data_IF_371360514529
#
_entry.id   IF_371360514529
#
_cell.length_a   1.000
_cell.length_b   1.000
_cell.length_c   1.000
_cell.angle_alpha   90.00
_cell.angle_beta   90.00
_cell.angle_gamma   90.00
#
_symmetry.space_group_name_H-M   'P 1'
#
loop_
_entity.id
_entity.type
_entity.pdbx_description
1 polymer ?
#
# COMPACT_ATOMS: atom_id res chain seq x y z
N UNK A 1 21.42 5.42 -3.19
CA UNK A 1 20.17 5.44 -2.10
C UNK A 1 21.02 4.89 -0.23
N UNK A 2 20.42 6.38 0.29
CA UNK A 2 20.62 5.53 1.32
C UNK A 2 20.23 4.41 2.00
N UNK A 3 21.02 3.69 3.35
CA UNK A 3 21.19 2.79 3.43
C UNK A 3 19.54 2.59 4.37
N UNK A 4 18.83 1.65 3.99
CA UNK A 4 17.70 1.49 5.61
C UNK A 4 17.97 0.29 6.30
N UNK A 5 19.61 -0.30 6.55
CA UNK A 5 20.02 -1.07 7.41
C UNK A 5 19.93 -0.40 8.72
N UNK A 6 19.55 -1.03 9.84
CA UNK A 6 19.20 -0.98 11.34
C UNK A 6 17.89 -0.24 11.69
N UNK A 7 17.18 0.06 10.37
CA UNK A 7 16.05 1.19 10.63
C UNK A 7 14.46 0.24 10.98
N UNK A 8 13.64 0.64 11.33
CA UNK A 8 12.37 0.43 11.74
C UNK A 8 11.03 0.62 11.19
N UNK A 9 11.16 -0.62 9.93
CA UNK A 9 9.99 -0.54 8.89
C UNK A 9 8.77 -1.06 8.79
N UNK A 10 7.41 -0.81 9.05
CA UNK A 10 6.16 -1.08 9.11
C UNK A 10 5.95 -1.15 7.32
N UNK A 11 5.55 -2.41 7.05
CA UNK A 11 4.91 -2.36 5.16
C UNK A 11 3.51 -2.97 5.69
N UNK A 12 2.39 -2.06 5.23
CA UNK A 12 1.01 -2.69 5.08
C UNK A 12 0.89 -3.56 3.72
N UNK A 13 0.30 -4.38 3.68
CA UNK A 13 0.55 -5.17 2.49
C UNK A 13 1.25 -5.60 2.35
N UNK A 14 2.38 -6.08 2.90
CA UNK A 14 3.60 -6.98 2.42
C UNK A 14 3.41 -8.48 2.63
N UNK A 15 2.36 -9.03 2.36
CA UNK A 15 2.38 -10.43 2.03
C UNK A 15 2.28 -11.03 1.16
N UNK A 16 2.15 -10.06 -0.29
CA UNK A 16 2.43 -10.20 -1.65
C UNK A 16 2.53 -9.47 -2.67
N UNK A 17 3.06 -9.38 -3.99
CA UNK A 17 3.63 -8.21 -4.88
C UNK A 17 4.14 -7.27 -4.14
N UNK A 18 3.61 -6.24 -4.64
CA UNK A 18 4.69 -5.38 -4.41
C UNK A 18 5.17 -5.17 -3.07
N UNK A 19 3.75 -5.02 -2.11
CA UNK A 19 4.55 -5.20 -0.70
C UNK A 19 5.91 -6.05 0.11
N UNK A 20 5.24 -7.48 -0.08
CA UNK A 20 6.52 -8.46 -0.46
C UNK A 20 7.92 -8.18 -0.92
N UNK A 21 8.35 -7.58 -1.86
CA UNK A 21 9.51 -7.03 -2.35
C UNK A 21 9.96 -5.89 -1.92
N UNK A 22 9.31 -5.43 -1.46
CA UNK A 22 9.90 -3.95 -0.32
C UNK A 22 9.77 -4.71 1.22
N UNK A 23 9.15 -5.64 1.39
CA UNK A 23 9.60 -6.07 2.72
C UNK A 23 10.86 -7.07 2.68
N UNK A 24 11.07 -7.89 1.58
CA UNK A 24 12.27 -8.46 1.14
C UNK A 24 13.33 -7.84 0.79
N UNK A 25 13.27 -6.50 0.69
CA UNK A 25 14.23 -5.80 -0.25
C UNK A 25 14.87 -4.57 1.05
N UNK A 26 13.99 -3.94 2.21
CA UNK A 26 14.16 -3.18 3.73
C UNK A 26 14.50 -4.61 4.18
N UNK A 27 14.41 -6.21 4.00
CA UNK A 27 14.73 -6.98 5.10
C UNK A 27 16.51 -7.13 4.28
N UNK A 28 16.53 -7.72 2.94
CA UNK A 28 17.71 -8.16 2.27
C UNK A 28 18.75 -6.74 2.03
N UNK A 29 18.73 -5.79 2.51
CA UNK A 29 19.66 -5.58 2.86
C UNK A 29 20.50 -5.52 4.13
N UNK A 30 20.36 -6.30 4.49
CA UNK A 30 20.56 -7.27 5.21
C UNK A 30 19.93 -8.92 5.06
N UNK A 31 20.90 -9.81 4.76
CA UNK A 31 20.72 -10.40 3.31
C UNK A 31 19.46 -11.80 4.48
N UNK A 32 18.87 -12.14 3.17
CA UNK A 32 17.81 -13.90 3.39
C UNK A 32 16.57 -13.93 3.56
N UNK A 33 15.81 -14.63 2.72
CA UNK A 33 14.59 -14.68 2.85
C UNK A 33 13.94 -16.35 2.71
N UNK A 34 14.06 -17.24 3.84
CA UNK A 34 13.08 -18.26 3.92
C UNK A 34 13.20 -19.03 5.30
N UNK A 35 12.25 -19.29 5.58
CA UNK A 35 11.70 -19.86 6.78
C UNK A 35 12.66 -19.25 8.57
N UNK A 36 12.21 -18.29 9.04
CA UNK A 36 13.24 -17.90 9.66
C UNK A 36 14.09 -17.05 9.60
N UNK A 37 14.28 -15.54 9.59
CA UNK A 37 15.66 -14.93 9.09
C UNK A 37 16.11 -14.72 10.61
N UNK A 38 17.81 -15.07 10.94
CA UNK A 38 18.33 -14.64 12.05
C UNK A 38 18.61 -13.51 11.33
N UNK A 39 18.81 -12.62 12.52
CA UNK A 39 19.02 -11.06 13.28
C UNK A 39 17.98 -9.78 12.40
N UNK A 40 17.11 -10.32 11.88
CA UNK A 40 16.25 -8.90 11.53
C UNK A 40 14.99 -9.11 12.06
N UNK A 41 14.39 -7.86 12.81
CA UNK A 41 13.63 -7.99 13.66
C UNK A 41 11.89 -8.06 12.57
N UNK A 42 11.31 -9.14 11.96
CA UNK A 42 10.53 -9.01 11.25
C UNK A 42 9.08 -9.25 12.08
N UNK A 43 8.43 -8.70 11.77
CA UNK A 43 6.98 -8.85 12.78
C UNK A 43 5.91 -8.91 11.90
N UNK A 44 5.01 -9.93 11.52
CA UNK A 44 4.41 -10.15 10.62
C UNK A 44 2.47 -9.79 11.21
N UNK A 45 2.01 -8.70 11.09
CA UNK A 45 0.40 -8.64 10.87
C UNK A 45 -0.65 -9.16 10.07
N UNK A 46 -1.40 -10.03 10.50
CA UNK A 46 -2.22 -10.59 9.36
C UNK A 46 -3.65 -10.05 9.68
N UNK A 47 -4.38 -8.63 8.90
CA UNK A 47 -4.92 -7.89 9.08
C UNK A 47 -5.74 -7.41 7.69
N UNK A 48 -6.92 -7.89 7.50
CA UNK A 48 -8.53 -7.50 6.48
C UNK A 48 -8.48 -5.64 6.54
N UNK A 49 -7.88 -4.93 5.76
CA UNK A 49 -8.13 -3.41 6.19
C UNK A 49 -9.51 -3.41 5.27
N UNK A 50 -10.74 -3.98 4.90
CA UNK A 50 -11.69 -3.71 4.48
C UNK A 50 -12.63 -4.07 5.56
N UNK A 51 -12.19 -4.79 6.48
CA UNK A 51 -13.21 -5.16 7.60
C UNK A 51 -13.72 -3.89 8.71
N UNK A 52 -15.22 -4.00 9.00
CA UNK A 52 -15.72 -2.90 9.69
C UNK A 52 -14.65 -2.62 11.47
N UNK A 53 -14.13 -3.51 11.97
CA UNK A 53 -13.11 -3.01 12.92
C UNK A 53 -11.45 -2.95 13.01
N UNK A 54 -11.51 -2.30 11.45
CA UNK A 54 -10.53 -2.08 10.92
C UNK A 54 -9.44 -1.13 11.49
N UNK A 55 -9.94 0.30 11.76
CA UNK A 55 -9.77 1.21 12.33
C UNK A 55 -9.15 0.71 13.81
N UNK A 56 -9.69 0.17 14.56
CA UNK A 56 -9.39 -0.67 16.28
C UNK A 56 -8.17 -1.32 16.15
N UNK A 57 -8.06 -2.13 14.96
CA UNK A 57 -7.41 -3.35 14.97
C UNK A 57 -6.19 -2.63 14.15
N UNK A 58 -6.32 -1.70 13.53
CA UNK A 58 -4.56 -0.97 12.75
C UNK A 58 -3.91 -0.06 14.31
N UNK A 59 -5.62 0.59 14.69
CA UNK A 59 -4.26 1.73 15.91
C UNK A 59 -3.59 0.32 16.53
N UNK A 60 -4.64 -0.18 17.18
CA UNK A 60 -3.81 -1.57 18.57
C UNK A 60 -2.24 -1.51 17.36
N UNK A 61 -2.39 -2.10 16.47
CA UNK A 61 -0.79 -2.65 15.79
C UNK A 61 -0.15 -1.04 15.76
N UNK A 62 -0.65 -0.32 15.18
CA UNK A 62 0.52 0.66 14.83
C UNK A 62 1.01 1.34 16.80
N UNK A 63 0.05 1.33 17.92
CA UNK A 63 0.46 1.64 19.71
C UNK A 63 1.36 0.27 19.38
N UNK A 64 1.27 -0.76 19.53
CA UNK A 64 1.95 -2.01 19.45
C UNK A 64 3.29 -1.60 19.32
N UNK A 65 3.50 -1.50 17.57
CA UNK A 65 4.63 -1.54 16.95
C UNK A 65 5.60 -0.26 17.23
N UNK A 66 4.42 1.31 17.94
CA UNK A 66 5.61 2.07 18.45
C UNK A 66 5.61 2.45 19.89
N UNK A 67 5.40 1.36 20.44
CA UNK A 67 5.38 1.92 22.44
C UNK A 67 6.76 2.08 22.49
N UNK A 68 7.86 1.53 21.49
CA UNK A 68 9.35 2.00 22.01
C UNK A 68 9.89 3.17 21.44
N UNK A 69 8.59 3.64 20.51
CA UNK A 69 9.12 4.50 19.41
C UNK A 69 8.45 4.94 18.40
N UNK A 70 8.90 6.16 17.62
CA UNK A 70 8.02 6.32 16.42
C UNK A 70 9.13 5.56 15.28
N UNK A 71 8.27 4.63 14.18
CA UNK A 71 8.91 3.78 13.30
C UNK A 71 9.84 5.10 12.24
N UNK A 72 10.97 4.31 11.87
CA UNK A 72 11.69 5.50 10.70
C UNK A 72 11.26 5.55 9.57
N UNK A 73 9.80 4.38 8.85
CA UNK A 73 9.68 4.14 7.84
C UNK A 73 7.70 3.41 7.84
N UNK A 74 7.01 4.18 7.44
CA UNK A 74 5.66 3.67 7.17
C UNK A 74 5.81 3.20 5.91
N UNK A 75 5.33 2.16 4.97
CA UNK A 75 5.06 1.97 3.48
C UNK A 75 3.73 1.40 3.29
N UNK A 76 2.58 1.93 2.88
CA UNK A 76 1.28 1.26 3.12
C UNK A 76 1.52 0.89 1.08
N UNK A 77 1.20 -0.22 0.97
CA UNK A 77 1.13 -0.91 -0.47
C UNK A 77 -0.13 -2.07 -0.52
N UNK A 78 -0.83 -2.00 0.63
CA UNK A 78 -2.31 -2.20 1.07
C UNK A 78 -3.22 -1.54 -0.40
N UNK A 79 -3.84 -2.68 -1.16
CA UNK A 79 -4.80 -2.22 -2.47
C UNK A 79 -5.65 -3.53 -2.82
N UNK A 80 -6.68 -2.96 -3.57
CA UNK A 80 -7.97 -3.68 -4.16
C UNK A 80 -7.48 -3.97 -6.09
N UNK A 81 -7.98 -5.20 -6.62
CA UNK A 81 -8.22 -5.53 -7.82
C UNK A 81 -9.47 -5.23 -8.36
N UNK A 82 -10.50 -5.00 -7.39
CA UNK A 82 -12.02 -5.07 -7.89
C UNK A 82 -12.14 -3.94 -8.39
N UNK A 83 -13.06 -4.15 -9.90
CA UNK A 83 -13.18 -3.50 -10.96
C UNK A 83 -14.67 -3.60 -11.05
N UNK A 84 -15.26 -2.67 -10.48
CA UNK A 84 -16.31 -2.31 -10.97
C UNK A 84 -17.15 -1.08 -11.59
N UNK A 85 -17.92 -1.22 -12.90
CA UNK A 85 -18.58 0.15 -13.37
C UNK A 85 -19.20 0.57 -12.45
N UNK A 86 -19.79 1.92 -12.56
CA UNK A 86 -21.02 2.61 -11.84
C UNK A 86 -22.19 2.16 -11.34
N UNK A 87 -22.93 1.27 -12.27
CA UNK A 87 -23.72 0.52 -12.57
C UNK A 87 -23.69 -0.99 -10.96
N UNK A 88 -22.80 -1.22 -11.52
CA UNK A 88 -22.20 -2.35 -10.17
C UNK A 88 -21.94 -2.06 -9.01
N UNK A 89 -21.19 -0.54 -8.79
CA UNK A 89 -20.79 0.22 -7.68
C UNK A 89 -22.12 0.90 -6.53
N UNK A 90 -22.30 -0.42 -5.43
CA UNK A 90 -22.64 -0.21 -4.57
C UNK A 90 -22.48 0.34 -2.90
N UNK A 91 -22.79 1.66 -2.20
CA UNK A 91 -22.34 2.00 -1.21
C UNK A 91 -21.24 1.01 0.02
N UNK A 92 -21.53 0.07 -0.43
CA UNK A 92 -20.77 -0.83 0.37
C UNK A 92 -19.22 -0.96 0.28
N UNK A 93 -19.38 -1.39 -1.45
CA UNK A 93 -17.90 -1.39 -2.05
C UNK A 93 -17.30 0.13 -1.85
N UNK A 94 -18.50 0.79 -2.14
CA UNK A 94 -17.34 2.73 -1.98
C UNK A 94 -16.74 2.36 -0.63
N UNK A 95 -17.62 2.26 0.33
CA UNK A 95 -17.09 2.48 1.86
C UNK A 95 -15.58 1.20 1.75
N UNK A 96 -16.03 0.36 1.56
CA UNK A 96 -14.59 -0.28 1.42
C UNK A 96 -13.46 -0.11 0.33
N UNK A 97 -13.68 0.04 -0.52
CA UNK A 97 -12.23 0.96 -1.21
C UNK A 97 -12.11 2.19 -0.63
N UNK A 98 -12.46 3.08 0.03
CA UNK A 98 -12.46 4.20 1.11
C UNK A 98 -11.42 4.23 1.93
N UNK A 99 -12.12 2.90 2.85
CA UNK A 99 -11.50 2.07 3.86
C UNK A 99 -9.90 1.93 3.99
N UNK A 100 -9.85 1.31 2.92
CA UNK A 100 -8.40 0.68 2.35
C UNK A 100 -7.46 1.79 1.47
N UNK A 101 -8.24 2.80 0.69
CA UNK A 101 -7.46 3.52 -0.03
C UNK A 101 -7.30 4.85 0.73
N UNK A 102 -8.13 5.34 1.98
CA UNK A 102 -8.19 6.95 2.62
C UNK A 102 -8.29 6.83 3.73
N UNK A 103 -8.96 6.34 4.43
CA UNK A 103 -8.95 6.02 6.03
C UNK A 103 -8.10 5.61 6.44
N UNK A 104 -7.24 3.84 6.41
CA UNK A 104 -6.49 3.57 6.67
C UNK A 104 -4.91 4.28 6.13
N UNK A 105 -4.85 4.54 5.46
CA UNK A 105 -3.36 5.48 5.25
C UNK A 105 -3.12 6.50 5.85
N UNK A 106 -4.70 7.34 6.03
CA UNK A 106 -4.36 8.20 6.44
C UNK A 106 -4.29 8.17 8.67
N UNK A 107 -4.50 7.20 8.73
CA UNK A 107 -4.79 6.34 10.22
C UNK A 107 -3.12 6.38 11.01
N UNK A 108 -2.61 6.05 9.57
CA UNK A 108 -0.75 6.03 9.54
C UNK A 108 0.01 7.14 9.67
N UNK A 109 -0.38 8.13 9.33
CA UNK A 109 0.53 9.11 9.55
C UNK A 109 1.41 9.58 10.37
N UNK A 110 0.71 10.04 11.38
CA UNK A 110 1.92 10.17 12.98
C UNK A 110 2.40 9.20 13.06
N UNK A 111 2.22 8.11 12.57
CA UNK A 111 3.35 7.07 13.50
C UNK A 111 4.69 6.65 12.92
N UNK A 112 5.13 7.81 12.17
CA UNK A 112 6.70 6.98 11.65
C UNK A 112 7.43 8.82 11.28
N UNK A 113 8.26 8.49 10.88
CA UNK A 113 9.66 9.80 10.49
C UNK A 113 8.94 9.74 8.95
N UNK A 114 8.77 8.83 8.19
CA UNK A 114 8.27 8.99 6.91
C UNK A 114 7.52 8.08 6.80
N UNK A 115 6.85 8.47 5.60
CA UNK A 115 5.68 7.64 4.93
C UNK A 115 5.79 7.75 3.30
N UNK A 116 5.61 6.48 2.72
CA UNK A 116 5.77 5.91 1.53
C UNK A 116 4.15 4.84 1.65
N UNK A 117 3.05 5.93 0.40
CA UNK A 117 2.16 5.43 -0.23
C UNK A 117 2.03 5.00 -1.41
N UNK A 118 1.79 3.50 -1.95
CA UNK A 118 1.16 3.06 -3.21
C UNK A 118 0.06 3.35 -3.59
N UNK A 119 0.00 4.17 -4.66
CA UNK A 119 -1.59 4.57 -5.60
C UNK A 119 -1.56 3.64 -6.68
N UNK A 120 -2.21 4.29 -8.07
CA UNK A 120 -2.55 4.14 -8.98
C UNK A 120 -2.23 5.37 -10.14
N UNK A 121 -1.87 5.36 -11.31
CA UNK A 121 -2.42 6.29 -12.37
C UNK A 121 -4.43 6.35 -12.75
N UNK A 122 -4.89 5.64 -12.15
CA UNK A 122 -5.81 5.97 -12.41
C UNK A 122 -7.00 7.40 -12.25
N UNK A 123 -6.00 8.36 -11.23
CA UNK A 123 -6.49 9.76 -11.45
C UNK A 123 -5.97 10.33 -12.64
N UNK A 124 -5.05 9.97 -13.76
CA UNK A 124 -4.30 10.47 -14.87
C UNK A 124 -4.61 9.93 -15.65
N UNK A 125 -5.00 8.50 -15.72
CA UNK A 125 -5.19 7.66 -16.77
C UNK A 125 -6.15 6.75 -16.38
N UNK A 126 -7.55 7.09 -16.15
CA UNK A 126 -8.65 6.47 -15.87
C UNK A 126 -8.83 5.62 -16.83
N UNK A 127 -9.55 4.18 -16.47
CA UNK A 127 -9.52 2.85 -17.43
C UNK A 127 -11.49 2.65 -16.88
N UNK A 128 -11.66 2.86 -18.16
CA UNK A 128 -13.20 2.46 -18.53
C UNK A 128 -14.17 1.64 -17.83
N UNK A 129 -14.99 2.09 -17.07
CA UNK A 129 -15.85 1.11 -16.32
C UNK A 129 -14.83 1.13 -14.88
N UNK A 130 -14.16 1.80 -14.29
CA UNK A 130 -13.92 1.25 -13.28
C UNK A 130 -13.52 2.92 -12.02
N UNK A 131 -14.67 4.29 -12.08
CA UNK A 131 -14.86 5.60 -12.07
C UNK A 131 -14.74 5.72 -10.43
N UNK A 132 -15.16 4.76 -9.76
CA UNK A 132 -14.49 4.19 -7.89
C UNK A 132 -12.76 4.51 -8.30
N UNK A 133 -12.73 3.30 -8.41
CA UNK A 133 -10.49 3.47 -8.71
C UNK A 133 -10.18 4.44 -9.07
N UNK A 134 -10.32 5.06 -10.23
CA UNK A 134 -9.92 6.17 -10.43
C UNK A 134 -9.90 7.42 -9.50
N UNK A 135 -11.33 7.83 -8.93
CA UNK A 135 -11.81 8.69 -7.69
C UNK A 135 -10.54 8.22 -6.56
N UNK A 136 -10.77 6.85 -5.86
CA UNK A 136 -9.69 6.85 -5.08
C UNK A 136 -7.69 7.14 -5.17
N UNK A 137 -7.62 6.95 -6.90
CA UNK A 137 -6.24 7.19 -7.06
C UNK A 137 -5.73 8.57 -6.66
N UNK A 138 -7.20 9.16 -7.30
CA UNK A 138 -7.13 10.98 -6.81
C UNK A 138 -7.12 11.32 -5.64
N UNK A 139 -7.80 10.50 -4.90
CA UNK A 139 -8.05 11.01 -3.37
C UNK A 139 -6.95 10.89 -2.76
N UNK A 140 -6.47 9.61 -3.03
CA UNK A 140 -4.46 9.20 -2.38
C UNK A 140 -3.77 9.98 -2.46
N UNK A 141 -3.43 10.60 -3.61
CA UNK A 141 -2.51 11.48 -4.03
C UNK A 141 -2.63 12.76 -3.23
N UNK A 142 -4.54 13.48 -3.56
CA UNK A 142 -4.82 14.68 -2.73
C UNK A 142 -3.91 14.12 -1.43
N UNK A 143 -4.88 13.44 -0.47
CA UNK A 143 -4.09 13.06 0.72
C UNK A 143 -3.08 13.51 0.95
N UNK A 144 -1.91 12.79 0.12
CA UNK A 144 -0.10 12.88 0.12
C UNK A 144 -0.06 13.83 0.40
N UNK A 145 -0.35 14.87 -0.54
CA UNK A 145 -0.11 15.97 -1.22
C UNK A 145 -0.32 16.79 0.22
N UNK A 146 -1.48 16.68 0.93
CA UNK A 146 -2.14 17.54 2.36
C UNK A 146 -1.81 17.15 3.53
N UNK A 147 -0.64 15.60 3.68
CA UNK A 147 -0.14 15.27 4.55
C UNK A 147 1.37 15.91 4.67
N UNK A 148 1.66 15.72 3.29
CA UNK A 148 3.31 16.55 3.29
C UNK A 148 3.35 17.62 3.66
N UNK A 149 2.43 19.09 3.52
CA UNK A 149 2.36 20.12 4.12
C UNK A 149 2.26 20.15 5.37
N UNK A 150 1.44 19.39 5.71
CA UNK A 150 1.00 19.41 7.46
C UNK A 150 2.02 18.63 8.15
N UNK A 151 2.56 17.87 7.42
CA UNK A 151 3.52 17.19 8.76
C UNK A 151 5.20 17.39 8.47
N UNK A 152 5.56 18.79 7.52
CA UNK A 152 6.62 19.05 7.13
C UNK A 152 7.28 19.23 9.00
N UNK A 153 8.60 18.85 8.79
CA UNK A 153 9.57 18.77 7.74
C UNK A 153 9.18 16.88 7.39
N UNK A 154 8.65 16.12 8.14
CA UNK A 154 8.29 15.22 7.54
C UNK A 154 8.11 14.63 6.41
N UNK A 155 8.92 13.39 5.83
CA UNK A 155 8.56 13.21 4.27
C UNK A 155 7.59 12.70 3.56
N UNK A 156 6.31 12.91 3.34
CA UNK A 156 5.14 12.37 2.77
C UNK A 156 4.83 12.19 1.55
N UNK A 157 5.51 10.60 0.84
CA UNK A 157 4.70 10.55 -0.84
C UNK A 157 4.20 9.79 -1.17
N UNK A 158 3.63 9.28 -2.30
CA UNK A 158 2.74 8.53 -3.28
C UNK A 158 3.69 8.39 -4.51
N UNK A 159 3.73 6.92 -4.55
CA UNK A 159 4.58 6.23 -5.78
C UNK A 159 3.21 5.55 -6.73
N UNK A 160 3.39 5.66 -7.98
CA UNK A 160 1.99 5.29 -8.78
C UNK A 160 2.84 4.06 -9.89
N UNK A 161 3.16 3.11 -9.36
CA UNK A 161 3.29 2.04 -10.14
C UNK A 161 2.49 1.61 -12.08
N UNK A 162 3.39 1.52 -12.84
CA UNK A 162 2.56 1.31 -13.92
C UNK A 162 2.20 -0.60 -13.62
N UNK A 163 1.87 -1.04 -14.71
CA UNK A 163 1.94 -2.96 -14.85
C UNK A 163 3.05 -3.39 -13.68
N UNK A 164 3.05 -4.06 -13.06
CA UNK A 164 3.98 -5.44 -11.93
C UNK A 164 3.50 -6.42 -12.23
N UNK A 165 4.32 -7.19 -12.35
CA UNK A 165 4.03 -8.60 -12.05
C UNK A 165 3.58 -9.15 -10.56
N UNK A 166 2.25 -8.73 -10.31
CA UNK A 166 2.04 -9.26 -8.66
C UNK A 166 0.93 -10.49 -8.75
N UNK A 167 0.60 -11.07 -8.13
CA UNK A 167 -0.15 -12.31 -7.51
C UNK A 167 -1.69 -11.46 -7.59
N UNK A 168 -1.89 -10.22 -7.02
CA UNK A 168 -2.97 -9.31 -7.66
C UNK A 168 -3.95 -9.53 -8.95
N UNK A 169 -3.45 -10.02 -9.78
CA UNK A 169 -3.81 -10.14 -10.85
C UNK A 169 -4.85 -11.63 -11.47
N UNK A 170 -4.74 -12.15 -10.28
CA UNK A 170 -4.97 -14.05 -10.35
C UNK A 170 -4.68 -14.87 -11.57
N UNK A 171 -5.93 -15.69 -11.76
CA UNK A 171 -5.51 -15.94 -13.27
C UNK A 171 -5.31 -15.46 -14.87
N UNK A 172 -5.55 -13.95 -14.71
CA UNK A 172 -5.08 -12.91 -15.54
C UNK A 172 -3.42 -13.12 -15.77
N UNK A 173 -2.45 -13.97 -15.42
CA UNK A 173 -1.20 -13.52 -15.43
C UNK A 173 -0.81 -14.60 -16.37
N UNK A 174 -1.50 -15.68 -16.85
CA UNK A 174 -1.08 -15.97 -17.56
C UNK A 174 -1.20 -15.66 -19.49
N UNK A 175 -2.50 -14.91 -19.33
CA UNK A 175 -2.43 -14.14 -20.65
C UNK A 175 -1.85 -12.98 -20.81
N UNK A 176 -1.28 -12.26 -19.66
CA UNK A 176 -0.67 -10.91 -19.86
C UNK A 176 0.97 -11.41 -20.17
N UNK A 177 1.43 -12.67 -19.65
CA UNK A 177 2.57 -12.83 -20.44
C UNK A 177 3.26 -12.88 -22.22
N UNK A 178 1.99 -12.77 -22.62
CA UNK A 178 2.10 -13.00 -24.12
C UNK A 178 1.53 -11.47 -24.34
N UNK A 179 1.01 -10.47 -23.39
CA UNK A 179 1.25 -8.95 -23.97
C UNK A 179 1.92 -8.15 -23.91
N UNK A 180 2.62 -7.60 -24.98
CA UNK A 180 2.96 -6.32 -24.89
C UNK A 180 3.33 -5.62 -23.75
N UNK A 181 3.76 -5.27 -23.12
CA UNK A 181 3.71 -4.04 -21.85
C UNK A 181 2.85 -2.66 -22.11
N UNK A 182 3.38 -2.40 -22.98
CA UNK A 182 2.23 -0.85 -23.87
C UNK A 182 0.75 -1.31 -23.66
N UNK A 183 -0.02 -2.74 -23.45
CA UNK A 183 -0.53 -3.27 -23.67
C UNK A 183 -1.45 -3.76 -22.48
N UNK A 184 -0.57 -3.70 -21.24
CA UNK A 184 -0.79 -4.26 -19.77
C UNK A 184 -1.56 -2.88 -19.61
N UNK A 185 -2.97 -3.04 -18.99
CA UNK A 185 -3.78 -2.38 -18.16
C UNK A 185 -2.63 -1.72 -16.79
N UNK A 186 -2.48 -0.49 -17.30
CA UNK A 186 -1.68 0.59 -16.15
C UNK A 186 -2.49 1.05 -15.25
N UNK A 187 -2.64 0.55 -13.92
CA UNK A 187 -3.10 1.48 -12.66
C UNK A 187 -2.67 2.50 -12.99
#
# INVERSE_FOLDING_TARGET
MPSTAGQSILVIGGSSGIGAAVAKLASSRVIKSESGIPDAHVQGFTMDLSATDTEARLEKVLLDVTADGKLDHIVVTAGSTSRRSIAETDRDNLLELTQLYLVAPALTAERASSLVFCGGRGSRKPIKGSPAAAALSGGLEGLVHGLALDMAPLRVNVVNPGAAETELWGGMAEGRKQMPFAQLPLF
#
